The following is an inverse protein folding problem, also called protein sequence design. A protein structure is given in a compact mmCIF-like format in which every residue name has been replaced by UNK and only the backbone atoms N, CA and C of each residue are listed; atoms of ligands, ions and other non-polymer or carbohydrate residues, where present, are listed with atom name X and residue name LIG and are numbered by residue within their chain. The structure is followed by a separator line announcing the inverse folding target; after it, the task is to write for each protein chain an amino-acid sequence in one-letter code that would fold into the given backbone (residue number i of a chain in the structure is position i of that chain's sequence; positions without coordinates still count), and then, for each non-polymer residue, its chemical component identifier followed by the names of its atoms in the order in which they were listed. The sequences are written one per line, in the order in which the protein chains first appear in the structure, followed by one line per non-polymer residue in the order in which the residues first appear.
data_IF_134506440353
#
_entry.id   IF_134506440353
#
_cell.length_a   1.000
_cell.length_b   1.000
_cell.length_c   1.000
_cell.angle_alpha   90.00
_cell.angle_beta   90.00
_cell.angle_gamma   90.00
#
_symmetry.space_group_name_H-M   'P 1'
#
loop_
_entity.id
_entity.type
_entity.pdbx_description
1 polymer ?
#
# COMPACT_ATOMS: atom_id res chain seq x y z
N UNK A 1 -27.54 -12.93 9.40
CA UNK A 1 -25.72 -13.41 9.28
C UNK A 1 -25.20 -11.91 8.35
N UNK A 2 -25.21 -10.77 8.27
CA UNK A 2 -24.68 -10.36 9.69
C UNK A 2 -23.44 -10.26 9.62
N UNK A 3 -22.69 -10.44 8.43
CA UNK A 3 -21.31 -10.24 8.22
C UNK A 3 -20.59 -9.01 8.05
N UNK A 4 -20.87 -7.64 8.27
CA UNK A 4 -20.69 -5.99 7.55
C UNK A 4 -18.80 -6.37 7.62
N UNK A 5 -18.26 -7.10 7.38
CA UNK A 5 -16.49 -7.03 7.46
C UNK A 5 -16.48 -5.60 6.59
N UNK A 6 -17.64 -4.46 6.48
CA UNK A 6 -17.06 -2.80 5.93
C UNK A 6 -16.20 -2.08 6.47
N UNK A 7 -15.71 -2.66 8.08
CA UNK A 7 -15.00 -1.71 8.50
C UNK A 7 -13.33 -1.42 8.23
N UNK A 8 -13.34 -1.82 7.18
CA UNK A 8 -11.25 -1.71 6.81
C UNK A 8 -11.62 -2.19 5.13
N UNK A 9 -12.56 -1.73 4.94
CA UNK A 9 -12.69 -1.80 2.94
C UNK A 9 -13.33 -0.58 2.50
N UNK A 10 -12.18 -0.33 1.61
CA UNK A 10 -11.68 0.86 0.74
C UNK A 10 -13.11 0.69 -0.23
N UNK A 11 -13.83 2.42 -0.25
CA UNK A 11 -15.45 2.47 -1.02
C UNK A 11 -15.03 2.80 -2.33
N UNK A 12 -16.14 2.52 -3.16
CA UNK A 12 -15.22 2.70 -5.28
C UNK A 12 -15.94 4.42 -5.07
N UNK A 13 -15.00 5.00 -5.56
CA UNK A 13 -15.18 6.35 -6.47
C UNK A 13 -14.55 7.63 -5.13
N UNK A 14 -14.37 6.82 -3.81
CA UNK A 14 -14.04 7.89 -2.55
C UNK A 14 -12.19 8.33 -3.15
N UNK A 15 -12.05 9.66 -2.84
CA UNK A 15 -10.62 9.80 -2.32
C UNK A 15 -9.92 9.76 -1.10
N UNK A 16 -8.98 8.98 -0.90
CA UNK A 16 -8.15 8.30 0.14
C UNK A 16 -6.88 9.11 -0.27
N UNK A 17 -6.92 10.02 0.78
CA UNK A 17 -5.23 10.04 0.81
C UNK A 17 -3.83 8.77 1.72
N UNK A 18 -3.14 8.43 1.05
CA UNK A 18 -2.38 7.59 1.48
C UNK A 18 -0.68 7.80 1.47
N UNK A 19 -0.30 7.86 3.09
CA UNK A 19 1.03 7.84 3.48
C UNK A 19 1.90 6.84 3.87
N UNK A 20 3.23 6.76 3.44
CA UNK A 20 4.27 5.61 3.71
C UNK A 20 5.36 6.48 4.32
N UNK A 21 5.56 6.10 5.67
CA UNK A 21 6.61 6.96 6.55
C UNK A 21 7.73 5.76 6.30
N UNK A 22 9.01 6.28 6.08
CA UNK A 22 9.68 4.67 6.17
C UNK A 22 10.78 5.18 7.28
N UNK A 23 11.35 4.40 8.05
CA UNK A 23 12.41 4.62 9.10
C UNK A 23 13.65 3.77 8.54
N UNK A 24 14.72 4.35 7.43
CA UNK A 24 15.69 3.68 7.30
C UNK A 24 16.87 3.36 8.48
N UNK A 25 16.22 3.85 9.93
CA UNK A 25 17.17 3.47 10.65
C UNK A 25 16.79 2.20 11.23
N UNK A 26 15.56 2.30 11.71
CA UNK A 26 14.82 0.78 11.79
C UNK A 26 14.76 -0.07 11.13
N UNK A 27 14.85 -0.04 9.29
CA UNK A 27 14.61 -0.84 8.39
C UNK A 27 12.93 -0.98 8.06
N UNK A 28 11.67 -0.29 8.59
CA UNK A 28 10.63 -0.68 8.80
C UNK A 28 9.60 0.83 8.03
N UNK A 29 8.42 0.52 7.69
CA UNK A 29 7.46 1.85 7.44
C UNK A 29 6.14 1.43 8.14
N UNK A 30 5.93 2.44 8.87
CA UNK A 30 4.23 2.92 8.90
C UNK A 30 3.41 2.97 7.72
N UNK A 31 2.02 2.97 7.23
CA UNK A 31 1.03 2.65 6.70
C UNK A 31 0.08 3.76 7.15
N UNK A 32 -0.54 4.59 6.64
CA UNK A 32 -1.40 5.55 6.96
C UNK A 32 -2.69 6.21 5.89
N UNK A 33 -4.04 5.63 6.08
CA UNK A 33 -4.99 5.96 5.09
C UNK A 33 -6.13 7.31 6.02
N UNK A 34 -6.22 8.19 4.86
CA UNK A 34 -6.66 9.91 5.82
C UNK A 34 -5.84 10.35 7.26
N UNK A 35 -4.38 10.14 7.53
CA UNK A 35 -4.04 10.35 8.47
C UNK A 35 -4.06 8.98 9.65
N UNK A 36 -5.05 8.33 9.24
CA UNK A 36 -5.40 7.38 10.46
C UNK A 36 -4.20 6.21 10.37
N UNK A 37 -3.28 5.47 11.11
CA UNK A 37 -2.16 5.07 11.15
C UNK A 37 -3.23 3.46 10.94
N UNK A 38 -2.85 2.42 9.87
CA UNK A 38 -3.52 1.44 9.67
C UNK A 38 -2.56 0.18 10.34
N UNK A 39 -1.20 0.47 9.92
CA UNK A 39 -0.47 -0.90 10.34
C UNK A 39 1.06 0.04 10.69
N UNK A 40 1.69 -0.50 11.36
CA UNK A 40 3.05 0.11 11.93
C UNK A 40 4.65 -1.12 12.00
N UNK A 41 5.53 -0.57 11.96
CA UNK A 41 7.00 -1.12 12.09
C UNK A 41 7.12 -2.33 10.67
N UNK A 42 6.38 -2.17 9.73
CA UNK A 42 5.95 -3.68 9.02
C UNK A 42 7.42 -3.22 7.88
N UNK A 43 8.04 -4.47 7.79
CA UNK A 43 9.88 -4.81 7.52
C UNK A 43 9.51 -4.07 5.74
N UNK A 44 10.76 -2.40 5.42
CA UNK A 44 11.05 -2.58 4.00
C UNK A 44 11.19 -3.53 2.81
N UNK A 45 12.04 -4.75 3.55
CA UNK A 45 12.26 -5.61 2.73
C UNK A 45 12.37 -7.17 3.50
N UNK A 46 11.73 -8.07 2.84
CA UNK A 46 11.72 -9.27 3.15
C UNK A 46 13.33 -9.83 3.49
N UNK A 47 13.55 -10.45 4.46
CA UNK A 47 15.12 -11.09 4.38
C UNK A 47 15.67 -11.59 3.19
N UNK A 48 14.86 -12.31 2.88
CA UNK A 48 14.63 -13.12 1.45
C UNK A 48 14.82 -12.25 0.13
N UNK A 49 14.82 -11.24 0.01
CA UNK A 49 14.52 -9.99 -1.14
C UNK A 49 16.32 -9.52 -0.97
N UNK A 50 16.87 -9.58 0.04
CA UNK A 50 18.26 -9.09 0.28
C UNK A 50 19.32 -10.46 -0.29
N UNK A 51 18.98 -11.48 -0.53
CA UNK A 51 19.76 -12.93 -0.94
C UNK A 51 20.02 -12.55 -2.02
N UNK A 52 20.97 -11.68 -2.58
CA UNK A 52 21.66 -11.88 -4.38
C UNK A 52 21.77 -10.83 -5.51
N UNK A 53 20.72 -9.50 -4.89
CA UNK A 53 20.68 -8.75 -6.17
C UNK A 53 21.44 -7.61 -5.32
N UNK A 54 22.64 -7.32 -6.16
CA UNK A 54 23.49 -5.95 -6.19
C UNK A 54 23.29 -5.11 -6.17
N UNK A 55 22.02 -4.67 -7.18
CA UNK A 55 21.53 -3.58 -7.68
C UNK A 55 20.00 -3.43 -7.12
N UNK A 56 19.67 -3.81 -5.83
CA UNK A 56 18.77 -3.11 -5.04
C UNK A 56 19.21 -2.19 -4.37
N UNK A 57 19.69 -0.97 -5.29
CA UNK A 57 19.19 0.49 -4.48
C UNK A 57 18.02 0.23 -4.33
N UNK A 58 17.95 1.41 -2.86
CA UNK A 58 16.47 1.65 -2.21
C UNK A 58 15.98 2.91 -2.97
N UNK A 59 15.72 2.84 -4.34
CA UNK A 59 14.98 3.27 -4.58
C UNK A 59 13.77 2.84 -4.73
N UNK A 60 12.58 3.73 -4.50
CA UNK A 60 11.27 3.29 -4.25
C UNK A 60 10.64 2.95 -5.67
N UNK A 61 10.87 2.07 -6.12
CA UNK A 61 10.13 1.07 -7.44
C UNK A 61 8.74 0.89 -6.89
N UNK A 62 7.66 1.35 -7.66
CA UNK A 62 6.22 0.48 -7.26
C UNK A 62 6.01 -0.16 -8.60
N UNK A 63 6.55 -1.19 -8.44
CA UNK A 63 7.02 -2.32 -9.83
C UNK A 63 5.31 -2.68 -10.02
N UNK A 64 4.57 -2.65 -8.95
CA UNK A 64 3.10 -3.43 -9.10
C UNK A 64 2.17 -2.64 -7.99
N UNK A 65 1.25 -1.48 -8.54
CA UNK A 65 0.19 -1.76 -7.75
C UNK A 65 -0.66 -2.08 -8.03
N UNK A 66 -1.16 -3.05 -7.42
CA UNK A 66 -2.86 -3.57 -7.24
C UNK A 66 -3.54 -3.08 -6.29
N UNK A 67 -4.71 -2.48 -6.54
CA UNK A 67 -5.98 -1.82 -5.74
C UNK A 67 -7.25 -3.40 -6.46
N UNK A 68 -7.14 -4.26 -4.74
CA UNK A 68 -8.10 -5.14 -5.52
C UNK A 68 -9.70 -4.42 -4.66
N UNK A 69 -10.51 -4.89 -5.29
CA UNK A 69 -11.72 -4.37 -4.71
C UNK A 69 -12.24 -6.00 -4.48
N UNK A 70 -12.71 -6.03 -3.23
CA UNK A 70 -13.28 -7.49 -2.78
C UNK A 70 -14.78 -7.98 -2.77
N UNK A 71 -15.32 -6.93 -4.16
CA UNK A 71 -16.04 -7.44 -5.39
C UNK A 71 -15.76 -8.50 -6.39
N UNK A 72 -16.42 -10.02 -6.01
CA UNK A 72 -15.86 -11.06 -6.43
C UNK A 72 -16.45 -10.76 -7.74
N UNK A 73 -16.06 -9.52 -8.77
CA UNK A 73 -16.55 -9.24 -10.41
C UNK A 73 -15.31 -9.33 -10.96
N UNK A 74 -15.04 -10.58 -11.74
CA UNK A 74 -13.44 -10.25 -12.45
C UNK A 74 -13.63 -9.67 -14.10
N UNK A 75 -14.77 -8.91 -13.97
CA UNK A 75 -15.17 -8.83 -15.60
C UNK A 75 -15.33 -7.46 -15.71
N UNK A 76 -15.12 -6.16 -14.95
CA UNK A 76 -15.70 -5.08 -15.47
C UNK A 76 -14.07 -4.28 -15.44
N UNK A 77 -13.76 -3.81 -16.48
CA UNK A 77 -12.10 -2.79 -16.16
C UNK A 77 -12.52 -1.89 -14.95
N UNK A 78 -11.21 -1.92 -14.17
CA UNK A 78 -11.51 -1.23 -12.38
C UNK A 78 -10.62 0.06 -13.08
N UNK A 79 -10.66 1.26 -12.86
CA UNK A 79 -10.32 2.29 -12.95
C UNK A 79 -9.97 2.50 -11.75
N UNK A 80 -8.66 3.52 -11.57
CA UNK A 80 -8.35 3.92 -10.15
C UNK A 80 -7.80 5.48 -10.57
N UNK A 81 -7.95 6.61 -10.05
CA UNK A 81 -7.20 7.94 -10.47
C UNK A 81 -6.36 8.14 -9.15
N UNK A 82 -5.40 8.60 -9.47
CA UNK A 82 -3.98 9.36 -8.88
C UNK A 82 -3.92 10.94 -8.97
N UNK A 83 -3.74 11.48 -8.13
CA UNK A 83 -3.76 13.14 -8.16
C UNK A 83 -2.31 13.42 -8.20
N UNK A 84 -2.02 13.19 -6.88
CA UNK A 84 -0.72 14.07 -6.28
C UNK A 84 0.02 12.57 -5.59
N UNK A 85 1.58 12.86 -5.86
CA UNK A 85 2.20 12.55 -5.69
C UNK A 85 3.59 12.85 -4.78
N UNK A 86 3.80 13.28 -3.59
CA UNK A 86 5.15 13.49 -3.02
C UNK A 86 5.72 12.71 -2.42
N UNK A 87 7.17 12.96 -2.55
CA UNK A 87 7.90 12.35 -2.05
C UNK A 87 8.80 13.20 -0.76
N UNK A 88 9.12 13.02 0.20
CA UNK A 88 10.01 14.09 1.25
C UNK A 88 11.15 13.59 1.74
#
# INVERSE_FOLDING_TARGET
NGDADTDGMALPNTWYHIEFKLDWEANTHDFYVDGVLIEEGIPLFSPDDIEGDPDFYANLYVKKMTIGTDAGGVDAEQEAWIDQIKIQ
#
